data_IF_953989018291
#
_entry.id   IF_953989018291
#
_cell.length_a   1.000
_cell.length_b   1.000
_cell.length_c   1.000
_cell.angle_alpha   90.00
_cell.angle_beta   90.00
_cell.angle_gamma   90.00
#
_symmetry.space_group_name_H-M   'P 1'
#
loop_
_entity.id
_entity.type
_entity.pdbx_description
1 polymer ?
#
# COMPACT_ATOMS: atom_id res chain seq x y z
N UNK A 1 -11.89 -38.34 -2.97
CA UNK A 1 -11.57 -37.18 -4.19
C UNK A 1 -10.76 -36.30 -3.87
N UNK A 2 -9.61 -35.80 -3.71
CA UNK A 2 -8.84 -35.12 -3.25
C UNK A 2 -8.59 -33.99 -4.73
N UNK A 3 -9.54 -32.69 -4.16
CA UNK A 3 -9.52 -31.44 -5.02
C UNK A 3 -8.19 -31.70 -5.43
N UNK A 4 -7.64 -30.86 -6.56
CA UNK A 4 -6.17 -30.16 -7.37
C UNK A 4 -6.52 -29.21 -6.26
N UNK A 5 -5.72 -28.93 -5.32
CA UNK A 5 -5.08 -28.05 -5.09
C UNK A 5 -3.99 -27.02 -5.93
N UNK A 6 -5.05 -25.90 -6.42
CA UNK A 6 -4.40 -25.02 -7.37
C UNK A 6 -3.00 -25.00 -6.70
N UNK A 7 -2.16 -24.94 -8.04
CA UNK A 7 -0.38 -24.75 -7.29
C UNK A 7 -0.31 -22.91 -7.80
N UNK A 8 -1.01 -22.22 -6.95
CA UNK A 8 -1.46 -21.06 -6.83
C UNK A 8 -0.23 -20.31 -6.52
N UNK A 9 0.58 -19.82 -7.57
CA UNK A 9 1.21 -18.98 -7.62
C UNK A 9 1.30 -17.70 -6.33
N UNK A 10 2.16 -17.57 -5.23
CA UNK A 10 2.04 -16.34 -4.26
C UNK A 10 1.34 -16.04 -4.34
N UNK A 11 0.01 -15.30 -4.24
CA UNK A 11 -0.36 -14.10 -4.28
C UNK A 11 -0.18 -12.94 -2.98
N UNK A 12 0.22 -11.78 -3.72
CA UNK A 12 0.56 -10.58 -2.93
C UNK A 12 -0.99 -9.82 -2.97
N UNK A 13 -1.42 -9.42 -2.08
CA UNK A 13 -2.34 -8.12 -2.05
C UNK A 13 -1.70 -6.34 -1.90
N UNK A 14 -2.64 -6.13 -2.92
CA UNK A 14 -2.23 -4.19 -2.83
C UNK A 14 -3.30 -3.57 -1.65
N UNK A 15 -3.28 -3.26 -0.48
CA UNK A 15 -4.74 -2.80 0.33
C UNK A 15 -4.12 -1.59 -0.31
N UNK A 16 -5.06 -0.72 -0.62
CA UNK A 16 -4.58 1.20 -0.98
C UNK A 16 -6.05 1.77 -0.43
N UNK A 17 -5.54 3.60 0.03
CA UNK A 17 -6.42 4.26 0.28
C UNK A 17 -5.92 5.32 -0.79
N UNK A 18 -7.00 6.04 -1.89
CA UNK A 18 -6.87 7.06 -2.30
C UNK A 18 -7.96 7.86 -2.53
N UNK A 19 -7.84 9.22 -2.98
CA UNK A 19 -8.88 10.42 -2.96
C UNK A 19 -8.40 10.73 -4.21
N UNK A 20 -7.54 11.07 -4.46
CA UNK A 20 -7.25 11.81 -6.05
C UNK A 20 -6.10 11.16 -7.13
N UNK A 21 -6.35 9.70 -6.68
CA UNK A 21 -5.38 8.90 -7.85
C UNK A 21 -4.28 8.48 -7.51
N UNK A 22 -3.37 9.52 -7.19
CA UNK A 22 -2.44 9.15 -7.33
C UNK A 22 -1.62 8.14 -6.51
N UNK A 23 -1.94 7.67 -5.39
CA UNK A 23 -1.67 6.63 -4.66
C UNK A 23 -2.80 5.05 -4.93
N UNK A 24 -3.54 5.59 -5.90
CA UNK A 24 -4.27 4.33 -6.87
C UNK A 24 -2.91 4.00 -8.38
N UNK A 25 -2.57 5.23 -8.90
CA UNK A 25 -1.72 4.48 -10.11
C UNK A 25 -0.21 4.25 -9.25
N UNK A 26 -0.08 4.42 -8.09
CA UNK A 26 1.62 4.21 -7.23
C UNK A 26 1.02 2.56 -7.15
N UNK A 27 -0.12 2.22 -6.77
CA UNK A 27 -0.15 0.72 -6.35
C UNK A 27 -0.46 0.18 -7.75
N UNK A 28 -1.02 0.30 -9.05
CA UNK A 28 -1.18 -0.62 -10.42
C UNK A 28 0.42 -0.36 -10.81
N UNK A 29 1.31 0.51 -10.96
CA UNK A 29 2.14 0.48 -11.44
C UNK A 29 3.72 -0.64 -10.22
N UNK A 30 3.34 -0.50 -8.77
CA UNK A 30 3.66 -2.13 -8.22
C UNK A 30 3.21 -3.09 -8.56
N UNK A 31 1.94 -3.27 -8.56
CA UNK A 31 1.47 -4.48 -9.20
C UNK A 31 1.78 -4.99 -10.74
N UNK A 32 2.62 -4.35 -11.25
CA UNK A 32 2.90 -3.94 -12.63
C UNK A 32 4.32 -4.67 -12.55
N UNK A 33 5.13 -4.20 -11.55
CA UNK A 33 6.40 -4.41 -11.40
C UNK A 33 6.62 -5.47 -10.58
N UNK A 34 5.52 -6.58 -10.07
CA UNK A 34 5.26 -7.57 -9.27
C UNK A 34 5.50 -8.37 -10.07
N UNK A 35 4.52 -8.57 -11.27
CA UNK A 35 3.84 -9.42 -12.11
C UNK A 35 5.06 -10.54 -12.83
N UNK A 36 6.53 -9.77 -12.98
CA UNK A 36 7.25 -10.97 -13.44
C UNK A 36 7.84 -12.11 -12.63
N UNK A 37 6.99 -11.98 -11.24
CA UNK A 37 7.82 -13.37 -10.18
C UNK A 37 6.60 -13.82 -9.51
N UNK A 38 5.18 -12.49 -9.15
CA UNK A 38 4.42 -12.73 -8.16
C UNK A 38 2.77 -11.68 -9.18
N UNK A 39 1.78 -12.57 -8.82
CA UNK A 39 0.85 -11.87 -9.04
C UNK A 39 0.44 -11.20 -7.64
N UNK A 40 0.02 -9.72 -8.02
CA UNK A 40 -0.50 -8.76 -6.97
C UNK A 40 -2.29 -8.93 -7.52
N UNK A 41 -3.21 -8.70 -6.32
CA UNK A 41 -4.66 -8.02 -6.42
C UNK A 41 -4.40 -6.92 -6.08
N UNK A 42 -5.10 -6.08 -6.58
CA UNK A 42 -5.58 -4.24 -6.09
C UNK A 42 -6.93 -4.39 -5.20
N UNK A 43 -6.77 -3.87 -4.29
CA UNK A 43 -7.89 -4.01 -3.54
C UNK A 43 -8.32 -2.41 -2.72
N UNK A 44 -8.94 -1.36 -3.12
CA UNK A 44 -9.35 -0.18 -2.34
C UNK A 44 -9.66 -1.16 -1.20
N UNK A 45 -9.11 0.06 0.09
CA UNK A 45 -9.51 -0.14 1.49
C UNK A 45 -10.85 -0.09 1.91
N UNK A 46 -11.98 0.29 0.83
CA UNK A 46 -13.31 -0.03 1.24
C UNK A 46 -14.24 -1.10 0.82
N UNK A 47 -13.54 -1.98 0.18
CA UNK A 47 -13.57 -3.12 -0.32
C UNK A 47 -12.46 -4.43 0.31
N UNK A 48 -12.04 -3.70 0.84
CA UNK A 48 -11.07 -4.87 1.77
C UNK A 48 -11.63 -5.21 2.49
N UNK A 49 -11.78 -6.91 2.50
CA UNK A 49 -12.25 -7.47 3.99
C UNK A 49 -11.23 -7.38 5.54
N UNK A 50 -12.19 -7.37 6.30
CA UNK A 50 -12.03 -7.00 7.72
C UNK A 50 -10.82 -8.33 8.19
N UNK A 51 -9.77 -7.85 9.07
CA UNK A 51 -9.35 -9.33 9.20
C UNK A 51 -8.76 -10.32 8.18
N UNK A 52 -8.36 -10.18 6.96
CA UNK A 52 -7.84 -10.56 5.78
C UNK A 52 -6.78 -11.39 5.91
N UNK A 53 -6.83 -12.79 5.73
CA UNK A 53 -5.71 -13.23 5.35
C UNK A 53 -5.03 -13.46 4.03
N UNK A 54 -3.40 -12.84 3.68
CA UNK A 54 -2.60 -12.72 2.55
C UNK A 54 -1.33 -13.85 2.74
N UNK A 55 -0.73 -13.95 2.12
CA UNK A 55 0.58 -14.37 1.81
C UNK A 55 1.67 -13.05 1.56
N UNK A 56 1.42 -12.18 1.35
CA UNK A 56 1.89 -11.19 1.25
C UNK A 56 1.23 -9.72 0.88
N UNK A 57 1.42 -8.58 1.86
CA UNK A 57 0.25 -7.43 2.08
C UNK A 57 1.09 -6.35 1.83
N UNK A 58 0.96 -5.68 0.88
CA UNK A 58 1.59 -4.44 0.32
C UNK A 58 0.50 -3.73 0.86
N UNK A 59 0.99 -2.27 1.34
CA UNK A 59 -0.18 -1.24 1.96
C UNK A 59 0.15 0.11 1.89
N UNK A 60 -1.04 0.86 1.11
CA UNK A 60 -0.65 2.59 0.39
C UNK A 60 -1.81 3.10 1.15
N UNK A 61 -1.10 4.42 1.55
CA UNK A 61 -1.99 5.39 1.49
C UNK A 61 -1.69 6.86 1.14
N UNK A 62 -2.34 7.47 1.38
CA UNK A 62 -1.80 9.38 1.02
C UNK A 62 -1.48 9.89 2.77
N UNK A 63 -0.26 10.40 2.36
CA UNK A 63 0.17 11.06 3.93
C UNK A 63 -0.77 12.38 4.08
N UNK A 64 -1.24 12.60 4.79
CA UNK A 64 -2.25 13.56 5.74
C UNK A 64 -2.23 14.12 6.84
N UNK A 65 -1.71 15.02 7.16
CA UNK A 65 -1.01 15.85 8.39
C UNK A 65 0.16 14.83 9.45
N UNK A 66 1.16 14.65 8.61
CA UNK A 66 2.15 14.02 9.19
C UNK A 66 2.12 12.22 9.03
N UNK A 67 0.81 11.72 9.05
CA UNK A 67 0.56 10.52 8.59
C UNK A 67 -0.50 9.93 7.96
N UNK A 68 -1.09 8.79 8.49
CA UNK A 68 -2.22 8.50 7.79
C UNK A 68 -3.88 9.42 8.09
N UNK A 69 -4.62 9.30 7.34
CA UNK A 69 -5.60 9.94 6.84
C UNK A 69 -6.45 9.59 8.27
N UNK A 70 -7.40 10.42 8.93
CA UNK A 70 -8.68 10.24 10.26
C UNK A 70 -9.41 10.64 9.38
N UNK A 71 -10.93 10.32 10.01
CA UNK A 71 -12.54 10.92 9.57
C UNK A 71 -12.69 12.14 8.65
N UNK A 72 -11.76 13.11 9.63
CA UNK A 72 -11.63 14.29 9.54
C UNK A 72 -10.97 15.03 8.16
N UNK A 73 -9.59 14.61 8.34
CA UNK A 73 -9.23 14.89 7.25
C UNK A 73 -9.18 14.45 5.58
N UNK A 74 -10.51 13.26 5.75
CA UNK A 74 -11.00 12.76 4.61
C UNK A 74 -12.35 13.53 4.18
N UNK A 75 -12.82 14.06 4.99
CA UNK A 75 -13.78 15.21 4.72
C UNK A 75 -13.62 16.08 4.39
N UNK A 76 -12.25 17.07 4.56
CA UNK A 76 -11.50 17.65 4.59
C UNK A 76 -11.06 17.66 2.83
N UNK A 77 -10.88 16.48 2.85
CA UNK A 77 -10.74 16.14 1.14
C UNK A 77 -11.28 16.36 0.09
N UNK A 78 -12.74 15.91 0.55
CA UNK A 78 -14.03 16.16 -0.12
C UNK A 78 -14.23 17.81 -0.44
N UNK A 79 -13.74 18.49 0.67
CA UNK A 79 -13.83 20.07 1.02
C UNK A 79 -13.20 20.70 -0.23
N UNK A 80 -11.32 19.98 -0.30
CA UNK A 80 -10.99 20.36 -1.31
C UNK A 80 -11.50 20.36 -2.59
N UNK A 81 -12.03 18.93 -3.00
CA UNK A 81 -12.12 18.85 -4.32
C UNK A 81 -13.52 19.87 -4.76
N UNK A 82 -14.37 20.18 -3.91
CA UNK A 82 -15.53 21.34 -4.35
C UNK A 82 -14.78 22.49 -4.94
N UNK A 83 -13.57 22.91 -4.02
CA UNK A 83 -12.82 24.15 -4.53
C UNK A 83 -12.30 24.09 -6.28
N UNK A 84 -13.05 24.92 -7.22
CA UNK A 84 -12.28 25.18 -8.77
C UNK A 84 -10.90 25.44 -8.73
N UNK A 85 -10.21 26.19 -7.64
CA UNK A 85 -9.17 26.38 -7.91
C UNK A 85 -8.21 25.27 -7.25
N UNK A 86 -8.72 24.51 -6.94
CA UNK A 86 -7.71 23.36 -6.69
C UNK A 86 -7.26 22.59 -7.72
N UNK A 87 -8.37 22.16 -8.61
CA UNK A 87 -8.56 21.37 -10.25
C UNK A 87 -8.27 19.47 -9.58
N UNK A 88 -8.27 19.50 -8.19
CA UNK A 88 -8.55 18.10 -7.73
C UNK A 88 -9.50 17.30 -8.20
N UNK A 89 -9.94 16.29 -8.48
CA UNK A 89 -11.01 15.14 -9.21
C UNK A 89 -10.80 14.53 -7.95
N UNK A 90 -12.34 14.54 -7.16
CA UNK A 90 -11.81 13.25 -6.31
C UNK A 90 -12.66 11.98 -6.77
N UNK A 91 -12.02 10.89 -6.36
CA UNK A 91 -12.13 9.41 -7.16
C UNK A 91 -13.26 8.72 -6.80
N UNK A 92 -13.62 8.83 -5.18
CA UNK A 92 -14.73 8.92 -4.57
C UNK A 92 -15.40 9.77 -3.13
N UNK A 93 -16.51 9.64 -2.97
CA UNK A 93 -16.76 10.31 -1.68
C UNK A 93 -15.74 10.11 -0.24
N UNK A 94 -15.86 10.92 0.46
CA UNK A 94 -15.15 10.44 2.19
C UNK A 94 -15.95 9.70 2.48
N UNK A 95 -15.03 8.63 3.37
CA UNK A 95 -15.13 7.54 4.01
C UNK A 95 -15.18 8.01 5.53
N UNK A 96 -16.02 6.70 6.01
CA UNK A 96 -15.87 6.34 7.44
C UNK A 96 -14.56 5.27 7.70
N UNK A 97 -14.08 4.63 6.94
CA UNK A 97 -13.04 3.76 7.13
C UNK A 97 -11.74 4.01 6.18
N UNK A 98 -10.77 4.33 6.42
CA UNK A 98 -9.75 4.37 5.36
C UNK A 98 -8.36 3.07 6.18
N UNK A 99 -6.77 3.38 5.99
CA UNK A 99 -6.10 2.61 6.11
C UNK A 99 -5.96 2.44 7.73
N UNK A 100 -5.56 3.25 8.20
CA UNK A 100 -5.62 3.80 9.84
C UNK A 100 -7.07 3.02 10.45
N UNK A 101 -7.68 2.28 10.10
CA UNK A 101 -8.98 1.87 10.67
C UNK A 101 -8.68 0.47 10.59
N UNK A 102 -9.04 0.49 9.25
CA UNK A 102 -8.87 -1.36 8.41
C UNK A 102 -7.59 -2.12 8.96
N UNK A 103 -6.14 -1.31 9.38
CA UNK A 103 -5.27 -2.13 9.91
C UNK A 103 -5.53 -2.25 11.68
N UNK A 104 -6.33 -1.33 11.77
CA UNK A 104 -7.11 -1.93 13.84
C UNK A 104 -7.71 -3.44 13.25
N UNK A 105 -8.29 -3.61 11.92
CA UNK A 105 -8.76 -4.92 12.08
C UNK A 105 -8.24 -6.44 12.14
N UNK A 106 -7.17 -5.91 12.15
CA UNK A 106 -5.99 -6.76 12.16
C UNK A 106 -5.50 -7.63 10.95
N UNK A 107 -5.51 -7.00 9.52
CA UNK A 107 -5.60 -7.98 8.55
C UNK A 107 -3.73 -8.58 8.68
N UNK A 108 -3.18 -9.84 8.05
CA UNK A 108 -2.46 -10.82 8.51
C UNK A 108 -1.75 -11.48 7.17
N UNK A 109 -0.13 -11.20 7.53
CA UNK A 109 0.18 -12.02 5.82
C UNK A 109 1.40 -12.44 6.54
N UNK A 110 1.55 -13.87 5.57
CA UNK A 110 2.33 -15.26 6.16
C UNK A 110 3.78 -15.03 6.03
N UNK A 111 4.38 -14.43 5.22
CA UNK A 111 5.24 -14.12 4.46
C UNK A 111 6.25 -12.55 4.69
N UNK A 112 4.74 -11.54 4.91
CA UNK A 112 5.21 -10.51 5.51
C UNK A 112 4.83 -9.36 5.02
N UNK A 113 5.02 -7.83 5.08
CA UNK A 113 4.28 -7.02 4.31
C UNK A 113 5.85 -5.36 3.73
N UNK A 114 4.87 -4.72 2.78
CA UNK A 114 5.44 -3.61 2.37
C UNK A 114 4.52 -2.66 2.65
N UNK A 115 4.91 -1.25 2.66
CA UNK A 115 4.34 0.02 2.68
C UNK A 115 5.35 0.82 1.81
N UNK A 116 3.72 2.01 1.58
CA UNK A 116 3.90 2.91 0.83
C UNK A 116 3.22 4.19 0.80
N UNK A 117 3.63 5.30 0.77
CA UNK A 117 2.72 6.08 0.43
C UNK A 117 3.20 7.23 -0.59
N UNK A 118 2.03 8.29 -0.60
CA UNK A 118 2.08 9.31 -1.68
C UNK A 118 2.20 10.66 -0.63
N UNK A 119 3.22 11.37 -1.04
CA UNK A 119 3.42 12.46 -0.27
C UNK A 119 3.91 13.71 -0.55
N UNK A 120 3.57 15.25 -0.70
CA UNK A 120 3.80 16.33 -1.33
C UNK A 120 6.14 16.08 -0.78
N UNK A 121 6.33 16.80 -2.39
CA UNK A 121 7.80 16.87 -2.58
C UNK A 121 8.16 17.83 -1.45
N UNK A 122 8.57 17.35 -0.05
CA UNK A 122 8.95 18.17 1.08
C UNK A 122 10.01 17.32 1.78
N UNK A 123 10.61 18.12 2.63
CA UNK A 123 11.57 17.29 3.80
C UNK A 123 10.69 16.50 4.38
N UNK A 124 10.88 15.51 4.57
CA UNK A 124 10.38 14.18 5.34
C UNK A 124 9.89 14.89 7.08
N UNK A 125 10.44 15.92 7.39
CA UNK A 125 10.30 16.23 8.88
C UNK A 125 8.61 16.93 8.63
N UNK A 126 8.52 17.56 7.30
CA UNK A 126 7.81 18.78 7.14
C UNK A 126 6.15 17.69 7.21
N UNK A 127 6.54 16.79 6.47
CA UNK A 127 5.38 15.96 5.68
C UNK A 127 4.78 14.63 6.30
N UNK A 128 5.77 13.87 7.42
CA UNK A 128 5.58 12.74 7.62
C UNK A 128 5.21 12.29 6.39
N UNK A 129 5.19 11.00 6.87
CA UNK A 129 5.02 9.73 5.93
C UNK A 129 4.11 8.69 6.64
N UNK A 130 2.76 8.61 5.94
CA UNK A 130 1.66 7.47 5.83
C UNK A 130 2.45 5.77 6.19
N UNK A 131 3.45 5.79 4.88
CA UNK A 131 3.96 4.62 5.02
C UNK A 131 4.75 4.13 6.50
N UNK A 132 5.97 5.18 6.72
CA UNK A 132 6.60 4.80 7.84
C UNK A 132 5.16 4.59 8.99
N UNK A 133 4.10 4.62 9.17
CA UNK A 133 3.09 4.98 10.02
C UNK A 133 2.23 3.89 10.05
N UNK A 134 2.47 3.49 8.74
CA UNK A 134 1.62 1.96 8.35
C UNK A 134 2.63 0.65 8.97
N UNK A 135 3.95 0.85 8.68
CA UNK A 135 5.12 -0.17 9.32
C UNK A 135 4.81 0.06 10.83
N UNK A 136 4.86 0.89 11.31
CA UNK A 136 4.97 1.06 12.42
C UNK A 136 3.78 0.09 13.33
N UNK A 137 2.63 0.43 12.64
CA UNK A 137 1.22 -0.78 13.30
C UNK A 137 1.63 -1.82 13.17
N UNK A 138 1.68 -2.52 11.47
CA UNK A 138 2.25 -3.69 11.18
C UNK A 138 3.25 -4.81 11.69
N UNK A 139 4.24 -3.77 12.03
CA UNK A 139 5.22 -4.28 13.33
C UNK A 139 4.55 -4.27 14.64
N UNK A 140 4.02 -3.55 15.01
CA UNK A 140 3.58 -4.28 16.19
C UNK A 140 2.55 -5.46 16.35
N UNK A 141 1.90 -6.01 15.26
CA UNK A 141 1.10 -7.09 15.22
C UNK A 141 2.24 -8.53 14.80
N UNK A 142 3.61 -8.38 15.03
CA UNK A 142 4.55 -9.36 14.96
C UNK A 142 4.83 -9.71 13.44
N UNK A 143 4.39 -8.58 12.72
CA UNK A 143 4.52 -8.63 11.08
C UNK A 143 5.97 -8.54 10.93
N UNK A 144 6.38 -9.37 9.62
CA UNK A 144 7.38 -9.05 9.11
C UNK A 144 7.70 -8.07 8.23
N UNK A 145 8.68 -7.21 8.00
CA UNK A 145 8.69 -5.85 6.86
C UNK A 145 9.49 -6.79 5.70
N UNK A 146 9.04 -7.28 4.50
CA UNK A 146 9.86 -7.53 3.78
C UNK A 146 10.90 -6.55 2.89
N UNK A 147 10.86 -4.74 2.82
CA UNK A 147 11.31 -4.03 2.37
C UNK A 147 10.99 -3.14 3.27
N UNK A 148 12.11 -1.82 3.50
CA UNK A 148 11.65 -0.53 3.69
C UNK A 148 10.61 0.25 3.11
N UNK A 149 9.91 1.25 3.86
CA UNK A 149 8.90 1.52 3.42
C UNK A 149 9.04 2.61 2.52
N UNK A 150 8.39 3.29 1.36
CA UNK A 150 9.03 3.84 0.41
C UNK A 150 7.85 4.89 0.18
N UNK A 151 8.20 6.32 -0.18
CA UNK A 151 7.39 7.13 -0.43
C UNK A 151 7.87 7.67 -1.78
N UNK A 152 6.70 7.81 -2.64
CA UNK A 152 6.32 8.77 -4.11
C UNK A 152 5.87 9.49 -3.65
N UNK A 153 6.32 10.44 -4.87
CA UNK A 153 6.14 11.99 -4.47
C UNK A 153 5.45 12.39 -5.51
N UNK A 154 4.26 13.81 -5.05
CA UNK A 154 3.40 14.78 -5.66
C UNK A 154 3.78 16.00 -6.06
N UNK A 155 3.69 16.88 -6.52
CA UNK A 155 3.93 18.52 -6.24
C UNK A 155 2.58 18.84 -5.30
N UNK A 156 3.07 19.98 -5.77
CA UNK A 156 1.59 21.22 -4.48
C UNK A 156 0.37 20.67 -4.72
N UNK A 157 0.26 20.57 -6.25
CA UNK A 157 -1.00 20.81 -7.20
C UNK A 157 -1.73 18.79 -7.07
N UNK A 158 -0.80 18.11 -6.59
CA UNK A 158 -1.34 16.67 -6.15
C UNK A 158 -0.73 15.94 -8.03
N UNK A 159 0.03 16.15 -8.43
CA UNK A 159 0.36 15.58 -9.70
C UNK A 159 1.63 15.16 -9.21
N UNK A 160 1.67 13.52 -9.47
CA UNK A 160 2.70 12.68 -8.89
C UNK A 160 4.01 13.17 -10.35
N UNK A 161 5.29 13.22 -9.30
CA UNK A 161 6.19 13.82 -10.10
C UNK A 161 7.06 13.12 -11.37
N UNK A 162 7.40 13.67 -12.28
CA UNK A 162 8.64 12.57 -13.53
C UNK A 162 9.02 11.70 -13.03
N UNK A 163 9.09 10.11 -13.15
CA UNK A 163 10.11 9.17 -12.71
C UNK A 163 9.01 8.73 -11.44
N UNK A 164 8.09 8.85 -10.74
CA UNK A 164 7.71 8.59 -9.77
C UNK A 164 7.07 7.02 -9.99
N UNK A 165 6.81 6.76 -11.07
CA UNK A 165 5.64 5.46 -11.99
C UNK A 165 6.66 4.42 -12.00
N UNK A 166 7.76 4.72 -12.63
CA UNK A 166 8.90 4.01 -12.67
C UNK A 166 9.36 3.89 -11.70
N UNK A 167 9.57 4.36 -10.51
CA UNK A 167 10.31 3.73 -9.39
C UNK A 167 9.42 2.73 -8.86
N UNK A 168 7.95 3.77 -8.86
CA UNK A 168 7.07 2.60 -8.32
C UNK A 168 7.12 1.17 -8.62
N UNK A 169 7.22 0.97 -9.93
CA UNK A 169 7.26 -0.38 -10.96
C UNK A 169 8.73 -1.20 -10.71
N UNK A 170 9.65 -0.21 -10.36
CA UNK A 170 10.56 -1.24 -10.00
C UNK A 170 10.74 -1.68 -8.11
N UNK A 171 10.48 -0.79 -7.27
CA UNK A 171 9.97 -1.09 -6.27
C UNK A 171 9.30 -2.34 -6.45
N UNK A 172 8.19 -2.49 -6.74
CA UNK A 172 7.59 -3.64 -7.30
C UNK A 172 8.20 -5.07 -7.11
N UNK A 173 9.16 -4.72 -8.13
CA UNK A 173 10.27 -6.08 -8.68
C UNK A 173 11.07 -6.49 -7.62
N UNK A 174 11.49 -5.22 -6.84
CA UNK A 174 11.85 -5.40 -5.51
C UNK A 174 11.65 -6.45 -4.22
N UNK A 175 10.33 -6.16 -4.44
CA UNK A 175 9.21 -6.93 -3.15
C UNK A 175 9.25 -8.21 -3.64
N UNK A 176 8.88 -8.62 -5.17
CA UNK A 176 8.77 -10.02 -5.27
C UNK A 176 9.99 -10.36 -5.14
N UNK A 177 11.17 -10.01 -5.50
CA UNK A 177 12.64 -10.65 -5.03
C UNK A 177 12.26 -11.15 -3.92
N UNK A 178 12.04 -10.23 -2.37
CA UNK A 178 12.42 -10.18 -1.26
C UNK A 178 11.25 -11.75 -0.83
N UNK A 179 10.00 -11.24 -1.30
CA UNK A 179 8.85 -12.38 -1.11
C UNK A 179 9.43 -13.88 -1.47
N UNK A 180 9.95 -14.08 -2.82
CA UNK A 180 10.75 -15.56 -2.92
C UNK A 180 11.98 -15.92 -2.21
N UNK A 181 12.73 -14.82 -1.93
CA UNK A 181 13.77 -14.74 -1.07
C UNK A 181 13.32 -15.93 0.61
N UNK A 182 12.30 -14.84 0.91
CA UNK A 182 11.67 -15.52 2.37
C UNK A 182 11.35 -16.78 2.19
N UNK A 183 10.76 -17.16 0.42
CA UNK A 183 9.68 -18.59 0.53
C UNK A 183 10.88 -19.93 0.49
N UNK A 184 12.14 -19.46 -0.01
CA UNK A 184 13.18 -20.28 -0.08
C UNK A 184 13.73 -20.33 1.00
N UNK A 185 13.74 -19.27 1.69
CA UNK A 185 14.05 -19.75 3.17
C UNK A 185 12.97 -20.58 4.36
N UNK A 186 12.03 -20.14 4.48
CA UNK A 186 11.12 -21.14 4.75
C UNK A 186 10.81 -22.56 4.68
N UNK A 187 11.28 -22.37 3.07
CA UNK A 187 11.12 -24.59 2.12
C UNK A 187 12.46 -25.30 3.14
N UNK A 188 13.49 -24.08 3.25
CA UNK A 188 14.87 -24.93 3.62
C UNK A 188 15.06 -25.51 5.22
N UNK A 189 13.96 -24.87 5.63
CA UNK A 189 14.03 -24.93 7.34
C UNK A 189 12.88 -25.71 7.32
N UNK A 190 12.28 -27.05 6.56
CA UNK A 190 11.68 -27.75 6.47
C UNK A 190 12.31 -29.26 6.24
N UNK A 191 13.11 -29.22 6.20
CA UNK A 191 14.25 -30.20 5.37
C UNK A 191 14.45 -31.39 7.01
N UNK A 192 14.31 -32.02 7.23
CA UNK A 192 14.59 -32.91 8.60
C UNK A 192 15.96 -33.18 8.42
#
# INVERSE_FOLDING_TARGET
MTEPVPNRAPNAEIVFESFFGNTRRVAEAIADGMQEHLSAGLVDVRQAKPAGHHQVLVVGAPTHAHSLSRPASRREAEIWARDPGKHLVLEHGSQETGIREWIETGPTATFGYAAFDTRVDMPRIFTGSAAAAIAKRLQKTGRRELVRPESFLVDKDSHLLPGELERAHAWGATIAVAVLSTQLAASGQQRP
#
